data_IF_276282483308
#
_entry.id   IF_276282483308
#
_cell.length_a   1.000
_cell.length_b   1.000
_cell.length_c   1.000
_cell.angle_alpha   90.00
_cell.angle_beta   90.00
_cell.angle_gamma   90.00
#
_symmetry.space_group_name_H-M   'P 1'
#
loop_
_entity.id
_entity.type
_entity.pdbx_description
1 polymer ?
#
# COMPACT_ATOMS: atom_id res chain seq x y z
N UNK A 1 8.69 10.43 10.69
CA UNK A 1 8.60 9.70 11.99
C UNK A 1 7.16 8.77 11.82
N UNK A 2 7.33 7.39 11.26
CA UNK A 2 6.69 6.28 10.63
C UNK A 2 5.86 5.80 12.38
N UNK A 3 5.06 6.59 12.45
CA UNK A 3 3.87 6.02 13.64
C UNK A 3 3.06 4.65 13.32
N UNK A 4 3.88 3.66 13.50
CA UNK A 4 3.16 2.37 13.19
C UNK A 4 2.57 2.22 14.57
N UNK A 5 1.14 2.45 14.93
CA UNK A 5 0.32 1.84 15.81
C UNK A 5 0.26 0.39 15.96
N UNK A 6 1.64 -0.02 16.83
CA UNK A 6 0.83 -2.07 16.97
C UNK A 6 -0.59 -1.98 17.16
N UNK A 7 -1.38 -2.41 16.42
CA UNK A 7 -2.61 -3.50 16.74
C UNK A 7 -2.22 -4.69 16.51
N UNK A 8 -3.54 -5.28 17.10
CA UNK A 8 -3.86 -6.68 17.50
C UNK A 8 -3.81 -7.85 15.52
N UNK A 9 -2.00 -7.88 15.24
CA UNK A 9 -2.17 -8.58 14.07
C UNK A 9 -3.56 -10.08 13.40
N UNK A 10 -3.56 -10.57 13.71
CA UNK A 10 -4.49 -11.99 14.63
C UNK A 10 -5.71 -11.39 13.27
N UNK A 11 -6.39 -10.08 13.75
CA UNK A 11 -7.55 -9.57 12.90
C UNK A 11 -7.16 -9.53 11.10
N UNK A 12 -5.65 -9.64 11.18
CA UNK A 12 -5.32 -9.11 9.49
C UNK A 12 -5.04 -10.00 8.51
N UNK A 13 -5.07 -10.82 8.98
CA UNK A 13 -4.31 -12.38 7.94
C UNK A 13 -5.10 -12.35 8.19
N UNK A 14 -6.45 -12.81 8.00
CA UNK A 14 -7.90 -12.84 7.31
C UNK A 14 -8.13 -12.27 5.86
N UNK A 15 -9.16 -12.25 4.96
CA UNK A 15 -9.41 -11.71 3.65
C UNK A 15 -10.36 -11.08 4.61
N UNK A 16 -10.85 -9.52 3.86
CA UNK A 16 -12.53 -9.36 4.36
C UNK A 16 -13.51 -10.36 3.81
N UNK A 17 -14.53 -9.91 4.53
CA UNK A 17 -15.49 -10.91 4.57
C UNK A 17 -16.42 -10.87 2.48
N UNK A 18 -16.35 -9.30 2.87
CA UNK A 18 -16.44 -8.75 1.40
C UNK A 18 -15.77 -8.80 0.11
N UNK A 19 -14.18 -8.68 0.47
CA UNK A 19 -13.27 -8.32 -0.50
C UNK A 19 -13.38 -6.95 -0.57
N UNK A 20 -13.68 -6.10 -0.47
CA UNK A 20 -14.26 -4.37 -0.09
C UNK A 20 -14.22 -3.56 0.77
N UNK A 21 -14.34 -4.10 1.93
CA UNK A 21 -14.29 -3.37 3.17
C UNK A 21 -13.21 -2.52 3.98
N UNK A 22 -13.10 -1.61 4.44
CA UNK A 22 -12.04 -0.99 4.20
C UNK A 22 -11.34 -1.31 5.74
N UNK A 23 -10.46 -1.43 6.17
CA UNK A 23 -9.87 -2.43 7.85
C UNK A 23 -8.95 -1.27 8.00
N UNK A 24 -7.91 -0.63 6.94
CA UNK A 24 -6.72 0.04 7.37
C UNK A 24 -6.14 1.06 5.81
N UNK A 25 -5.58 2.18 6.78
CA UNK A 25 -5.17 3.02 5.40
C UNK A 25 -3.55 3.05 6.22
N UNK A 26 -3.03 3.25 5.17
CA UNK A 26 -1.32 3.30 4.98
C UNK A 26 -0.96 4.53 4.57
N UNK A 27 -0.62 5.26 5.07
CA UNK A 27 0.42 6.87 4.44
C UNK A 27 1.53 6.77 4.16
N UNK A 28 1.66 6.86 2.71
CA UNK A 28 3.70 6.99 2.75
C UNK A 28 3.71 8.21 1.85
N UNK A 29 4.63 9.21 3.10
CA UNK A 29 4.97 10.55 3.17
C UNK A 29 6.33 10.13 2.18
N UNK A 30 6.64 11.16 0.89
CA UNK A 30 7.79 11.04 0.49
C UNK A 30 8.06 9.31 -0.12
N UNK A 31 6.94 8.93 -0.72
CA UNK A 31 6.59 7.41 -0.95
C UNK A 31 7.90 6.89 -2.46
N UNK A 32 8.24 7.74 -2.73
CA UNK A 32 8.90 7.39 -3.44
C UNK A 32 9.99 6.85 -3.20
N UNK A 33 10.97 7.39 -2.30
CA UNK A 33 11.84 6.98 -1.55
C UNK A 33 12.24 5.60 -1.23
N UNK A 34 10.60 4.80 -1.33
CA UNK A 34 10.89 3.54 -0.29
C UNK A 34 10.37 2.44 -1.35
N UNK A 35 10.60 2.98 -2.53
CA UNK A 35 10.13 2.30 -4.13
C UNK A 35 12.05 1.38 -4.35
N UNK A 36 11.96 0.08 -4.38
CA UNK A 36 12.83 -0.71 -4.94
C UNK A 36 12.97 -0.54 -6.49
N UNK A 37 13.78 -0.72 -7.10
CA UNK A 37 13.72 -1.26 -8.65
C UNK A 37 13.34 -2.61 -8.80
N UNK A 38 13.18 -3.09 -7.34
CA UNK A 38 12.67 -4.77 -7.74
C UNK A 38 10.91 -5.06 -7.70
N UNK A 39 10.52 -6.01 -8.53
CA UNK A 39 9.21 -6.08 -9.03
C UNK A 39 8.60 -6.37 -7.77
N UNK A 40 9.01 -7.44 -6.96
CA UNK A 40 9.17 -7.71 -5.40
C UNK A 40 8.37 -7.60 -4.64
N UNK A 41 9.19 -6.05 -4.66
CA UNK A 41 8.81 -4.90 -3.19
C UNK A 41 7.87 -5.21 -2.75
N UNK A 42 8.18 -4.86 -1.20
CA UNK A 42 6.42 -5.36 -0.74
C UNK A 42 5.68 -3.65 -0.99
N UNK A 43 5.98 -2.91 -1.12
CA UNK A 43 5.06 -1.44 -1.60
C UNK A 43 4.28 -1.91 -2.75
N UNK A 44 4.73 -3.13 -4.20
CA UNK A 44 3.94 -3.64 -5.14
C UNK A 44 3.61 -4.38 -5.26
N UNK A 45 3.60 -5.36 -4.28
CA UNK A 45 2.85 -6.50 -3.80
C UNK A 45 1.57 -5.60 -3.00
N UNK A 46 2.08 -4.60 -1.64
CA UNK A 46 0.62 -4.32 -1.27
C UNK A 46 -0.19 -3.39 -2.22
N UNK A 47 0.25 -2.83 -3.17
CA UNK A 47 -0.42 -2.40 -4.20
C UNK A 47 -1.56 -3.75 -5.30
N UNK A 48 -1.08 -4.58 -5.18
CA UNK A 48 -1.80 -5.77 -6.14
C UNK A 48 -2.50 -6.56 -5.30
N UNK A 49 -2.04 -6.71 -3.54
CA UNK A 49 -2.82 -7.42 -3.15
C UNK A 49 -3.59 -7.30 -1.78
N UNK A 50 -3.10 -6.08 -1.04
CA UNK A 50 -3.42 -5.77 0.09
C UNK A 50 -4.85 -5.41 0.41
N UNK A 51 -5.94 -5.16 -0.99
CA UNK A 51 -7.41 -4.50 -1.29
C UNK A 51 -7.70 -5.77 -0.86
N UNK A 52 -7.35 -7.32 -1.07
CA UNK A 52 -8.16 -8.50 -0.18
C UNK A 52 -8.17 -8.44 1.11
N UNK A 53 -7.50 -7.84 1.83
CA UNK A 53 -7.28 -8.01 3.19
C UNK A 53 -7.91 -6.44 4.17
N UNK A 54 -8.15 -5.42 2.77
CA UNK A 54 -8.79 -4.09 3.42
C UNK A 54 -8.11 -3.30 3.48
N UNK A 55 -6.89 -3.33 3.54
CA UNK A 55 -5.80 -2.42 2.98
C UNK A 55 -5.95 -1.41 2.10
N UNK A 56 -5.96 -0.24 2.49
CA UNK A 56 -5.72 0.91 1.50
C UNK A 56 -4.34 1.58 1.56
N UNK A 57 -3.69 2.18 0.31
CA UNK A 57 -2.28 2.78 0.33
C UNK A 57 -2.67 4.23 -0.33
N UNK A 58 -1.83 5.34 0.23
CA UNK A 58 -1.95 6.22 -0.02
C UNK A 58 -0.70 6.85 -0.11
N UNK A 59 0.32 7.34 -1.29
CA UNK A 59 1.06 7.63 -1.72
C UNK A 59 1.21 9.17 -1.58
N UNK A 60 1.99 9.70 -1.21
CA UNK A 60 2.59 11.23 -1.56
C UNK A 60 3.97 11.37 -1.86
N UNK A 61 4.28 11.92 -3.07
CA UNK A 61 5.60 12.52 -3.54
C UNK A 61 5.41 13.43 -4.26
N UNK A 62 6.63 14.15 -3.86
CA UNK A 62 7.61 15.50 -4.17
C UNK A 62 7.28 15.51 -5.69
N UNK A 63 8.24 14.32 -5.89
CA UNK A 63 8.84 13.73 -7.71
C UNK A 63 7.91 12.50 -8.14
N UNK A 64 6.52 12.43 -8.58
CA UNK A 64 5.55 11.67 -9.25
C UNK A 64 6.09 10.33 -10.49
N UNK A 65 6.82 11.35 -11.02
CA UNK A 65 7.47 10.40 -11.75
C UNK A 65 8.32 8.96 -11.59
N UNK A 66 8.96 9.18 -10.24
CA UNK A 66 9.76 8.08 -10.19
C UNK A 66 9.01 7.10 -9.42
N UNK A 67 7.87 7.04 -9.32
CA UNK A 67 7.37 5.81 -8.78
C UNK A 67 6.84 4.68 -10.36
N UNK A 68 7.40 3.35 -9.95
CA UNK A 68 7.06 2.15 -11.06
C UNK A 68 5.72 2.25 -11.58
N UNK A 69 5.83 2.28 -12.93
CA UNK A 69 4.79 1.36 -13.95
C UNK A 69 4.01 0.61 -13.36
N UNK A 70 4.47 -0.15 -12.76
CA UNK A 70 3.88 -1.41 -11.97
C UNK A 70 3.00 -1.29 -10.69
N UNK A 71 3.41 -0.08 -10.06
CA UNK A 71 2.45 0.57 -9.19
C UNK A 71 1.36 1.27 -9.68
N UNK A 72 2.01 2.13 -10.42
CA UNK A 72 0.97 3.55 -10.99
C UNK A 72 -0.26 2.34 -11.90
N UNK A 73 0.06 1.09 -12.65
CA UNK A 73 -1.17 0.41 -12.89
C UNK A 73 -2.17 -0.28 -12.00
N UNK A 74 -1.83 -0.10 -10.72
CA UNK A 74 -2.71 -0.75 -9.69
C UNK A 74 -3.32 0.52 -8.97
N UNK A 75 -2.94 1.54 -8.78
CA UNK A 75 -3.77 2.58 -8.06
C UNK A 75 -5.26 3.02 -8.81
N UNK A 76 -6.39 3.16 -8.60
CA UNK A 76 -7.22 3.62 -9.09
C UNK A 76 -7.51 5.36 -9.00
N UNK A 77 -6.82 5.74 -8.08
CA UNK A 77 -6.91 7.51 -8.11
C UNK A 77 -5.40 7.90 -8.23
N UNK A 78 -4.80 8.70 -8.99
CA UNK A 78 -3.95 9.28 -9.21
C UNK A 78 -4.31 11.17 -8.64
#
# INVERSE_FOLDING_TARGET
MMQIKRYNWDCLARSTRSGTELRHVIFLDEAHKFFSKDNDDIINVMAREARKFGIELWCASQNPTDFPDSFLTNVGLR
#
